data_IF_230896903804
#
_entry.id   IF_230896903804
#
_cell.length_a   1.000
_cell.length_b   1.000
_cell.length_c   1.000
_cell.angle_alpha   90.00
_cell.angle_beta   90.00
_cell.angle_gamma   90.00
#
_symmetry.space_group_name_H-M   'P 1'
#
loop_
_entity.id
_entity.type
_entity.pdbx_description
1 polymer ?
#
# COMPACT_ATOMS: atom_id res chain seq x y z
N UNK A 1 19.20 36.22 42.57
CA UNK A 1 20.30 35.54 41.94
C UNK A 1 20.51 34.03 42.67
N UNK A 2 20.47 33.64 41.45
CA UNK A 2 20.90 31.81 41.07
C UNK A 2 19.64 31.06 41.45
N UNK A 3 19.70 29.80 40.79
CA UNK A 3 19.90 29.41 39.31
C UNK A 3 18.70 28.54 39.03
N UNK A 4 18.38 27.93 37.81
CA UNK A 4 17.96 27.45 37.61
C UNK A 4 18.93 25.95 36.52
N UNK A 5 18.26 24.51 37.02
CA UNK A 5 18.70 23.05 36.60
C UNK A 5 18.10 22.66 35.44
N UNK A 6 18.79 22.94 34.28
CA UNK A 6 17.81 22.40 33.20
C UNK A 6 18.65 20.47 33.53
N UNK A 7 17.75 19.50 33.51
CA UNK A 7 18.04 18.59 33.19
C UNK A 7 17.98 18.11 32.13
N UNK A 8 19.45 17.99 31.79
CA UNK A 8 19.98 17.45 29.88
C UNK A 8 19.62 16.06 30.41
N UNK A 9 18.58 15.50 29.49
CA UNK A 9 18.19 14.11 29.12
C UNK A 9 18.95 13.68 28.08
N UNK A 10 19.61 12.55 28.94
CA UNK A 10 20.45 11.51 28.55
C UNK A 10 20.21 10.89 27.23
N UNK A 11 20.60 11.51 25.52
CA UNK A 11 20.45 11.01 24.92
C UNK A 11 21.25 9.99 24.62
N UNK A 12 19.84 8.34 24.21
CA UNK A 12 21.16 7.16 24.08
C UNK A 12 21.77 7.41 22.60
N UNK A 13 22.77 7.21 22.37
CA UNK A 13 23.52 7.16 21.13
C UNK A 13 23.41 5.92 20.51
N UNK A 14 22.77 6.01 19.87
CA UNK A 14 22.93 4.47 19.01
C UNK A 14 24.18 4.34 18.46
N UNK A 15 24.16 3.42 18.42
CA UNK A 15 25.64 2.77 17.79
C UNK A 15 25.46 2.73 16.47
N UNK A 16 26.76 3.71 15.62
CA UNK A 16 26.27 2.88 13.72
C UNK A 16 26.64 1.78 13.60
N UNK A 17 25.39 1.17 12.74
CA UNK A 17 25.86 0.06 12.53
C UNK A 17 26.80 0.05 10.93
N UNK A 18 27.69 -0.23 11.30
CA UNK A 18 28.63 -0.54 9.83
C UNK A 18 29.56 -2.25 10.28
N UNK A 19 28.58 -2.96 9.28
CA UNK A 19 29.30 -4.27 8.93
C UNK A 19 28.12 -4.64 7.64
N UNK A 20 28.45 -5.32 6.67
CA UNK A 20 28.17 -6.03 5.68
C UNK A 20 27.00 -6.64 5.97
N UNK A 21 26.14 -6.48 5.70
CA UNK A 21 24.69 -7.40 5.42
C UNK A 21 25.43 -8.27 4.69
N UNK A 22 25.62 -9.83 4.88
CA UNK A 22 25.74 -11.19 3.99
C UNK A 22 24.35 -11.26 3.56
N UNK A 23 24.27 -11.36 2.03
CA UNK A 23 22.53 -11.67 1.60
C UNK A 23 22.15 -12.82 2.14
N UNK A 24 20.83 -12.82 2.52
CA UNK A 24 20.39 -14.14 3.03
C UNK A 24 20.37 -15.18 2.03
N UNK A 25 20.27 -16.59 2.88
CA UNK A 25 20.48 -17.08 1.84
C UNK A 25 19.31 -17.17 0.72
N UNK A 26 19.33 -17.56 -0.29
CA UNK A 26 18.31 -18.07 -0.99
C UNK A 26 17.08 -19.29 -0.62
N UNK A 27 15.93 -18.61 -0.62
CA UNK A 27 14.93 -19.33 -0.38
C UNK A 27 14.94 -20.72 -1.26
N UNK A 28 13.86 -21.73 -0.38
CA UNK A 28 13.72 -22.87 -0.75
C UNK A 28 13.12 -22.81 -2.40
N UNK A 29 13.76 -24.23 -3.23
CA UNK A 29 13.22 -23.87 -4.60
C UNK A 29 11.38 -24.40 -4.69
N UNK A 30 10.84 -25.08 -3.16
CA UNK A 30 9.80 -25.41 -3.41
C UNK A 30 8.98 -24.08 -2.87
N UNK A 31 9.44 -23.21 -2.11
CA UNK A 31 8.85 -22.16 -1.70
C UNK A 31 8.65 -21.04 -2.82
N UNK A 32 9.40 -21.03 -4.05
CA UNK A 32 9.72 -19.56 -4.78
C UNK A 32 8.41 -20.28 -5.96
N UNK A 33 8.48 -21.64 -6.34
CA UNK A 33 7.59 -22.36 -6.78
C UNK A 33 5.87 -22.12 -6.14
N UNK A 34 5.77 -22.25 -5.09
CA UNK A 34 4.14 -22.19 -4.60
C UNK A 34 4.01 -20.89 -4.43
N UNK A 35 4.84 -19.84 -4.35
CA UNK A 35 4.95 -18.12 -4.14
C UNK A 35 4.43 -17.75 -5.68
N UNK A 36 5.09 -18.72 -6.78
CA UNK A 36 4.82 -18.12 -7.86
C UNK A 36 3.46 -18.69 -8.75
N UNK A 37 2.97 -20.14 -8.15
CA UNK A 37 1.47 -20.62 -8.43
C UNK A 37 0.78 -19.47 -8.12
N UNK A 38 0.77 -19.04 -6.52
CA UNK A 38 0.19 -18.14 -6.04
C UNK A 38 -0.10 -16.76 -6.61
N UNK A 39 0.95 -16.04 -6.67
CA UNK A 39 1.20 -14.49 -6.72
C UNK A 39 1.07 -14.09 -8.60
N UNK A 40 0.92 -15.47 -9.57
CA UNK A 40 1.61 -15.01 -11.07
C UNK A 40 -0.15 -14.96 -11.51
N UNK A 41 -1.15 -15.05 -10.79
CA UNK A 41 -2.47 -15.39 -11.51
C UNK A 41 -2.53 -13.50 -11.70
N UNK A 42 -2.04 -13.29 -12.94
CA UNK A 42 -2.03 -11.85 -13.33
C UNK A 42 -3.12 -11.72 -14.87
N UNK A 43 -4.06 -11.01 -14.71
CA UNK A 43 -5.08 -11.02 -16.32
C UNK A 43 -4.57 -9.22 -16.73
N UNK A 44 -4.60 -9.48 -17.70
CA UNK A 44 -4.09 -7.60 -18.50
C UNK A 44 -5.83 -7.82 -18.83
N UNK A 45 -6.27 -6.84 -19.13
CA UNK A 45 -7.33 -5.68 -20.11
C UNK A 45 -6.51 -5.58 -21.40
N UNK A 46 -7.32 -6.29 -22.53
CA UNK A 46 -6.78 -5.59 -23.74
C UNK A 46 -7.57 -4.73 -24.33
N UNK A 47 -7.24 -3.67 -24.91
CA UNK A 47 -8.10 -2.85 -25.38
C UNK A 47 -8.78 -3.01 -26.61
N UNK A 48 -10.03 -2.50 -27.10
CA UNK A 48 -10.89 -3.46 -28.08
C UNK A 48 -10.20 -3.16 -29.43
N UNK A 49 -10.00 -3.61 -30.40
CA UNK A 49 -9.51 -3.54 -31.82
C UNK A 49 -9.44 -2.54 -32.24
N UNK A 50 -9.02 -1.38 -32.42
CA UNK A 50 -8.83 -0.35 -33.63
C UNK A 50 -9.30 1.01 -32.33
N UNK A 51 -9.75 0.90 -31.26
CA UNK A 51 -10.14 2.16 -30.47
C UNK A 51 -9.17 2.50 -29.21
N UNK A 52 -9.17 4.05 -29.04
CA UNK A 52 -9.16 4.02 -27.36
C UNK A 52 -10.04 3.45 -26.69
N UNK A 53 -9.54 3.41 -24.85
CA UNK A 53 -10.28 3.32 -23.97
C UNK A 53 -11.53 4.50 -24.18
N UNK A 54 -12.99 4.21 -24.03
CA UNK A 54 -14.04 5.33 -24.08
C UNK A 54 -14.74 4.83 -23.12
N UNK A 55 -14.99 6.18 -22.18
CA UNK A 55 -16.79 5.97 -21.20
C UNK A 55 -17.25 5.58 -22.08
N UNK A 56 -18.26 4.50 -21.65
CA UNK A 56 -19.76 4.53 -22.03
C UNK A 56 -21.03 5.23 -21.60
N UNK A 57 -21.82 5.58 -22.33
CA UNK A 57 -22.72 6.83 -22.09
C UNK A 57 -23.18 6.97 -20.86
N UNK A 58 -23.44 7.85 -20.02
CA UNK A 58 -24.00 7.83 -18.75
C UNK A 58 -25.05 7.14 -18.36
N UNK A 59 -26.13 7.16 -19.44
CA UNK A 59 -27.58 6.97 -19.51
C UNK A 59 -27.47 5.41 -19.69
N UNK A 60 -26.12 4.49 -20.22
CA UNK A 60 -26.20 3.41 -20.37
C UNK A 60 -25.67 2.20 -19.26
N UNK A 61 -24.71 2.44 -18.25
CA UNK A 61 -24.22 2.76 -17.50
C UNK A 61 -24.99 1.81 -16.06
N UNK A 62 -24.77 0.34 -15.63
CA UNK A 62 -25.69 0.29 -15.04
C UNK A 62 -27.35 0.14 -14.90
N UNK A 63 -28.15 0.25 -15.80
CA UNK A 63 -29.09 -0.20 -16.46
C UNK A 63 -29.89 -1.28 -15.95
N UNK A 64 -29.06 -2.55 -16.04
CA UNK A 64 -29.35 -4.33 -16.11
C UNK A 64 -29.53 -4.16 -14.94
N UNK A 65 -31.04 -4.78 -13.95
CA UNK A 65 -30.91 -5.71 -13.09
C UNK A 65 -29.96 -6.00 -12.00
N UNK A 66 -29.61 -6.11 -10.98
CA UNK A 66 -28.72 -6.63 -9.83
C UNK A 66 -28.76 -8.05 -10.34
N UNK A 67 -27.58 -8.68 -10.41
CA UNK A 67 -27.79 -10.02 -10.94
C UNK A 67 -27.06 -10.57 -9.24
N UNK A 68 -28.20 -11.63 -9.15
CA UNK A 68 -27.16 -12.70 -8.04
C UNK A 68 -26.73 -13.68 -8.28
N UNK A 69 -26.15 -13.67 -7.62
CA UNK A 69 -24.78 -15.07 -8.39
C UNK A 69 -24.89 -15.96 -6.67
N UNK A 70 -25.92 -16.84 -6.54
CA UNK A 70 -25.90 -17.98 -5.53
C UNK A 70 -24.57 -18.28 -4.78
N UNK A 71 -23.85 -18.58 -5.95
CA UNK A 71 -22.97 -19.03 -5.39
C UNK A 71 -21.52 -17.84 -4.81
N UNK A 72 -21.37 -16.91 -5.30
CA UNK A 72 -20.96 -15.75 -4.83
C UNK A 72 -21.74 -14.87 -2.97
N UNK A 73 -23.01 -15.14 -3.51
CA UNK A 73 -23.82 -15.03 -2.23
C UNK A 73 -23.47 -16.00 -0.66
N UNK A 74 -23.74 -16.87 -1.38
CA UNK A 74 -23.30 -18.37 -0.71
C UNK A 74 -21.85 -17.99 -0.02
N UNK A 75 -20.60 -17.75 -0.70
CA UNK A 75 -19.46 -17.28 -0.06
C UNK A 75 -19.61 -16.01 0.83
N UNK A 76 -20.14 -15.09 0.41
CA UNK A 76 -20.40 -13.71 1.39
C UNK A 76 -20.99 -13.93 3.13
N UNK A 77 -21.79 -14.86 2.76
CA UNK A 77 -22.63 -15.36 4.13
C UNK A 77 -21.67 -16.43 4.78
N UNK A 78 -20.66 -17.06 3.66
CA UNK A 78 -19.65 -18.12 4.93
C UNK A 78 -18.92 -17.38 5.41
N UNK A 79 -18.12 -16.23 4.69
CA UNK A 79 -16.88 -14.87 4.94
C UNK A 79 -17.20 -14.42 6.07
N UNK A 80 -18.62 -13.34 5.91
CA UNK A 80 -19.02 -13.07 6.82
C UNK A 80 -19.22 -13.49 8.10
N UNK A 81 -19.93 -15.01 8.21
CA UNK A 81 -19.57 -15.69 9.44
C UNK A 81 -18.65 -16.19 10.16
N UNK A 82 -17.47 -16.37 9.34
CA UNK A 82 -16.51 -16.15 10.13
C UNK A 82 -16.37 -14.88 10.88
N UNK A 83 -15.98 -13.98 10.05
CA UNK A 83 -15.55 -12.54 10.41
C UNK A 83 -16.14 -12.12 11.49
N UNK A 84 -17.57 -12.98 11.35
CA UNK A 84 -18.69 -12.12 12.74
C UNK A 84 -17.75 -13.07 14.51
N UNK A 85 -16.50 -14.05 14.26
CA UNK A 85 -16.58 -14.79 15.23
C UNK A 85 -15.53 -13.65 16.22
N UNK A 86 -14.74 -12.69 15.06
CA UNK A 86 -14.06 -11.37 15.88
C UNK A 86 -14.88 -10.13 16.49
N UNK A 87 -16.23 -10.17 16.38
CA UNK A 87 -17.04 -9.28 16.84
C UNK A 87 -16.90 -9.00 18.40
N UNK A 88 -16.64 -9.66 19.41
CA UNK A 88 -16.63 -10.17 20.26
C UNK A 88 -15.07 -9.36 20.67
N UNK A 89 -13.97 -9.31 20.32
CA UNK A 89 -12.23 -8.99 20.42
C UNK A 89 -12.55 -7.98 20.62
N UNK A 90 -11.68 -7.59 21.87
CA UNK A 90 -11.44 -6.19 22.16
C UNK A 90 -9.83 -5.53 21.47
N UNK A 91 -10.60 -4.21 20.89
CA UNK A 91 -9.78 -3.93 19.19
C UNK A 91 -8.31 -3.94 20.22
N UNK A 92 -7.74 -3.56 21.16
CA UNK A 92 -6.45 -2.85 21.69
C UNK A 92 -6.00 -4.39 21.62
N UNK A 93 -6.50 -5.86 22.18
CA UNK A 93 -6.21 -6.80 22.25
C UNK A 93 -5.65 -7.50 21.11
N UNK A 94 -6.73 -7.45 20.72
CA UNK A 94 -6.42 -7.68 18.77
C UNK A 94 -5.49 -7.10 18.48
N UNK A 95 -5.31 -5.52 18.21
CA UNK A 95 -4.53 -4.77 17.45
C UNK A 95 -3.08 -5.60 17.70
N UNK A 96 -2.52 -5.39 19.05
CA UNK A 96 -1.44 -6.09 19.76
C UNK A 96 -1.07 -7.69 19.34
N UNK A 97 -2.05 -8.64 19.06
CA UNK A 97 -1.82 -9.68 18.59
C UNK A 97 -1.87 -9.97 17.37
N UNK A 98 -2.13 -9.07 16.23
CA UNK A 98 -2.54 -9.14 15.46
C UNK A 98 -0.72 -8.44 14.64
N UNK A 99 -0.46 -7.66 15.23
CA UNK A 99 1.12 -6.58 15.15
C UNK A 99 1.96 -7.92 15.60
N UNK A 100 1.75 -8.67 16.72
CA UNK A 100 3.09 -9.52 17.19
C UNK A 100 2.98 -10.80 16.46
N UNK A 101 1.84 -11.00 15.42
CA UNK A 101 1.74 -12.44 14.72
C UNK A 101 2.17 -11.95 13.35
N UNK A 102 2.43 -10.40 13.08
CA UNK A 102 2.52 -9.96 11.40
C UNK A 102 3.85 -10.78 10.76
N UNK A 103 4.25 -11.78 10.04
CA UNK A 103 5.43 -12.27 9.66
C UNK A 103 5.81 -11.01 9.00
N UNK A 104 5.27 -9.99 8.05
CA UNK A 104 5.92 -9.17 7.58
C UNK A 104 5.74 -7.56 8.02
N UNK A 105 6.07 -7.83 9.51
CA UNK A 105 5.78 -6.32 9.98
C UNK A 105 6.69 -5.80 10.42
N UNK A 106 8.01 -6.41 10.07
CA UNK A 106 9.55 -5.72 9.68
C UNK A 106 9.71 -5.45 8.67
N UNK A 107 9.10 -5.44 7.59
CA UNK A 107 9.51 -4.99 6.09
C UNK A 107 9.52 -3.47 5.87
N UNK A 108 8.83 -2.46 6.51
CA UNK A 108 8.92 -1.29 6.58
C UNK A 108 9.63 -0.72 7.54
N UNK A 109 10.16 -1.40 8.58
CA UNK A 109 11.26 -1.02 9.31
C UNK A 109 12.67 -0.87 8.12
N UNK A 110 12.68 -2.41 8.09
CA UNK A 110 13.85 -2.27 6.57
C UNK A 110 13.84 -1.30 5.82
N UNK A 111 12.74 -1.47 4.98
CA UNK A 111 13.05 -0.29 3.64
C UNK A 111 13.43 1.14 4.04
N UNK A 112 12.95 1.04 5.46
CA UNK A 112 13.61 2.66 6.10
C UNK A 112 14.88 2.97 6.50
N UNK A 113 15.70 1.70 6.63
CA UNK A 113 16.93 1.73 6.74
C UNK A 113 17.82 1.60 5.03
N UNK A 114 17.36 0.80 4.27
CA UNK A 114 17.99 0.72 3.40
C UNK A 114 17.60 1.36 2.06
N UNK A 115 16.11 1.69 1.80
CA UNK A 115 15.54 2.27 0.84
C UNK A 115 15.59 3.69 0.65
N UNK A 116 15.86 4.94 1.78
CA UNK A 116 15.60 6.24 2.27
C UNK A 116 14.57 6.58 1.74
N UNK A 117 13.06 5.76 2.26
CA UNK A 117 11.77 5.80 1.65
C UNK A 117 10.99 7.05 2.59
N UNK A 118 10.43 8.34 2.05
CA UNK A 118 9.92 8.93 2.28
C UNK A 118 8.67 8.55 2.86
N UNK A 119 8.01 9.02 4.15
CA UNK A 119 6.81 8.56 4.80
C UNK A 119 6.85 6.72 4.38
N UNK A 120 7.55 6.38 4.67
CA UNK A 120 7.47 4.80 4.09
C UNK A 120 6.68 3.98 5.50
N UNK A 121 5.01 3.73 4.79
CA UNK A 121 4.33 2.95 5.45
C UNK A 121 4.18 1.81 4.67
N UNK A 122 2.73 0.75 5.43
CA UNK A 122 2.43 -0.01 4.65
C UNK A 122 2.30 0.18 3.30
N UNK A 123 1.42 0.86 3.36
CA UNK A 123 0.87 1.91 2.11
C UNK A 123 2.13 2.05 0.87
N UNK A 124 2.93 2.55 1.17
CA UNK A 124 3.99 3.19 0.40
C UNK A 124 4.57 1.47 0.08
N UNK A 125 5.06 1.09 0.67
CA UNK A 125 5.68 -0.37 0.71
C UNK A 125 4.84 -0.91 -0.55
N UNK A 126 3.36 -1.18 -0.31
CA UNK A 126 2.12 -2.14 -1.45
C UNK A 126 2.61 -1.26 -2.42
N UNK A 127 2.33 -0.04 -2.60
CA UNK A 127 2.43 0.91 -3.64
C UNK A 127 3.67 0.78 -4.67
N UNK A 128 4.54 0.24 -3.79
CA UNK A 128 6.09 0.67 -4.56
C UNK A 128 6.22 -0.83 -4.99
N UNK A 129 5.84 -1.72 -4.59
CA UNK A 129 6.07 -3.34 -4.95
C UNK A 129 4.87 -3.12 -6.08
N UNK A 130 3.82 -2.40 -6.10
CA UNK A 130 2.94 -2.70 -7.17
C UNK A 130 3.17 -1.88 -8.99
N UNK A 131 4.01 -0.84 -8.75
CA UNK A 131 5.00 -0.01 -9.28
C UNK A 131 6.14 -0.52 -9.83
N UNK A 132 6.98 -1.48 -8.96
CA UNK A 132 7.40 -2.47 -9.76
C UNK A 132 7.28 -3.77 -10.26
N UNK A 133 6.27 -4.21 -10.24
CA UNK A 133 5.54 -5.31 -10.73
C UNK A 133 5.16 -5.41 -11.71
N UNK A 134 4.26 -4.31 -11.86
CA UNK A 134 3.52 -4.49 -12.98
C UNK A 134 3.74 -2.54 -13.89
N UNK A 135 3.18 -3.12 -15.42
CA UNK A 135 3.30 -2.15 -15.72
C UNK A 135 2.05 -0.81 -16.04
N UNK A 136 2.27 0.10 -14.75
CA UNK A 136 1.57 0.63 -14.35
C UNK A 136 1.34 2.29 -15.20
N UNK A 137 2.73 3.11 -15.45
CA UNK A 137 2.97 3.96 -16.06
C UNK A 137 2.80 3.58 -18.06
N UNK A 138 2.25 4.74 -18.55
CA UNK A 138 2.21 5.00 -19.85
C UNK A 138 3.36 4.88 -20.40
N UNK A 139 3.61 4.08 -21.65
CA UNK A 139 4.93 4.03 -22.08
C UNK A 139 5.27 5.13 -22.79
N UNK A 140 4.08 6.10 -23.15
CA UNK A 140 4.35 7.09 -24.12
C UNK A 140 4.87 8.77 -22.67
N UNK A 141 4.13 8.33 -21.78
CA UNK A 141 4.53 9.13 -20.51
C UNK A 141 5.72 9.15 -20.37
N UNK A 142 6.36 7.98 -20.39
CA UNK A 142 7.44 7.68 -20.40
C UNK A 142 8.64 8.47 -21.51
N UNK A 143 8.14 8.00 -22.30
CA UNK A 143 8.84 8.49 -24.16
C UNK A 143 8.65 10.40 -23.87
N UNK A 144 7.99 10.82 -23.18
CA UNK A 144 7.78 12.53 -23.03
C UNK A 144 8.38 12.93 -21.99
N UNK A 145 8.58 12.04 -21.05
CA UNK A 145 8.73 12.95 -19.45
C UNK A 145 8.28 13.32 -18.98
N UNK A 146 6.74 13.36 -19.43
CA UNK A 146 6.11 13.75 -18.70
C UNK A 146 4.91 12.59 -18.04
N UNK A 147 4.34 13.38 -16.56
CA UNK A 147 3.29 12.63 -16.08
C UNK A 147 2.45 13.41 -15.37
N UNK A 148 1.20 12.93 -16.04
CA UNK A 148 -0.07 13.35 -14.98
C UNK A 148 -0.70 12.22 -13.83
N UNK A 149 -0.74 12.59 -12.71
CA UNK A 149 -1.53 11.44 -12.32
C UNK A 149 -2.16 12.22 -11.18
N UNK A 150 -3.62 11.33 -11.11
CA UNK A 150 -4.55 11.53 -9.75
C UNK A 150 -4.55 10.44 -8.75
N UNK A 151 -4.56 10.91 -7.57
CA UNK A 151 -4.29 10.39 -6.25
C UNK A 151 -5.67 10.52 -5.52
N UNK A 152 -6.67 9.64 -5.05
CA UNK A 152 -7.69 9.90 -4.99
C UNK A 152 -7.77 8.65 -3.10
N UNK A 153 -8.65 9.47 -1.90
CA UNK A 153 -7.90 8.90 -0.87
C UNK A 153 -6.76 9.57 -0.22
N UNK A 154 -6.30 10.25 -0.52
CA UNK A 154 -4.79 9.93 -0.61
C UNK A 154 -3.99 10.24 0.88
N UNK A 155 -4.46 10.74 1.69
CA UNK A 155 -4.15 11.29 3.35
C UNK A 155 -3.48 10.00 3.88
N UNK A 156 -2.29 9.91 4.41
CA UNK A 156 -1.33 10.97 4.04
C UNK A 156 -0.39 11.21 3.37
N UNK A 157 -0.26 10.43 2.10
CA UNK A 157 0.44 10.47 0.90
C UNK A 157 1.05 9.91 0.53
N UNK A 158 1.05 8.61 0.77
CA UNK A 158 2.36 7.75 1.41
C UNK A 158 2.38 7.53 -0.68
N UNK A 159 1.39 6.87 -1.26
CA UNK A 159 1.63 6.14 -2.42
C UNK A 159 1.72 7.25 -3.37
N UNK A 160 1.79 8.73 -3.06
CA UNK A 160 2.05 9.74 -3.83
C UNK A 160 3.75 9.86 -3.68
N UNK A 161 4.28 9.07 -2.22
CA UNK A 161 5.94 9.54 -1.79
C UNK A 161 6.24 8.17 -2.43
N UNK A 162 5.66 7.63 -2.67
CA UNK A 162 6.18 5.78 -3.39
C UNK A 162 6.61 6.21 -4.41
N UNK A 163 5.11 6.65 -5.16
CA UNK A 163 5.67 7.06 -6.75
C UNK A 163 7.04 7.87 -6.60
N UNK A 164 6.70 9.01 -6.36
CA UNK A 164 7.97 10.07 -6.18
C UNK A 164 9.26 9.06 -6.16
N UNK A 165 9.69 8.16 -5.30
CA UNK A 165 10.03 7.64 -5.14
C UNK A 165 11.09 6.56 -6.21
N UNK A 166 10.20 5.92 -6.64
CA UNK A 166 10.30 4.78 -7.86
C UNK A 166 10.57 5.85 -9.27
N UNK A 167 10.14 7.26 -9.51
CA UNK A 167 10.20 7.49 -10.60
C UNK A 167 11.66 8.53 -10.70
N UNK A 168 12.52 8.60 -9.19
CA UNK A 168 13.42 8.89 -9.15
C UNK A 168 14.51 8.40 -9.54
N UNK A 169 14.47 6.57 -8.46
CA UNK A 169 15.71 5.56 -8.86
C UNK A 169 15.23 5.09 -9.70
N UNK A 170 13.87 4.63 -10.50
CA UNK A 170 13.49 3.47 -11.51
C UNK A 170 13.73 4.41 -12.87
N UNK A 171 12.96 5.63 -12.93
CA UNK A 171 12.69 6.51 -14.37
C UNK A 171 13.65 7.71 -14.29
N UNK A 172 14.56 7.77 -14.12
CA UNK A 172 15.01 9.18 -14.22
C UNK A 172 14.61 9.73 -15.88
N UNK A 173 14.60 9.15 -16.75
CA UNK A 173 13.84 9.74 -17.80
C UNK A 173 12.42 10.62 -17.48
N UNK A 174 11.81 10.34 -16.53
CA UNK A 174 10.54 10.76 -16.13
C UNK A 174 10.39 12.17 -15.42
N UNK A 175 11.10 13.69 -16.13
CA UNK A 175 11.66 14.61 -16.00
C UNK A 175 10.72 15.50 -15.38
N UNK A 176 9.33 15.62 -15.87
CA UNK A 176 8.12 16.08 -15.52
C UNK A 176 6.90 15.73 -14.40
N UNK A 177 6.66 15.68 -13.64
CA UNK A 177 5.55 14.69 -12.97
C UNK A 177 4.71 15.93 -11.97
N UNK A 178 3.17 16.05 -12.68
CA UNK A 178 2.25 16.59 -12.28
C UNK A 178 1.02 15.82 -11.16
N UNK A 179 0.58 16.17 -10.50
CA UNK A 179 -0.13 15.67 -9.72
C UNK A 179 -0.91 16.37 -9.23
N UNK A 180 -2.30 15.43 -9.06
CA UNK A 180 -3.62 16.32 -8.03
C UNK A 180 -3.86 15.21 -6.96
N UNK A 181 -4.62 15.74 -6.30
CA UNK A 181 -4.69 14.42 -5.18
C UNK A 181 -6.08 15.22 -4.03
N UNK A 182 -6.94 14.01 -3.53
CA UNK A 182 -8.17 14.80 -2.71
C UNK A 182 -8.33 13.64 -1.97
N UNK A 183 -8.14 14.22 -0.62
CA UNK A 183 -8.92 13.50 0.98
C UNK A 183 -10.33 13.53 1.18
N UNK A 184 -11.16 12.49 1.21
CA UNK A 184 -12.22 12.75 2.05
C UNK A 184 -12.35 13.52 3.28
N UNK A 185 -12.89 14.21 3.58
CA UNK A 185 -13.47 15.06 4.38
C UNK A 185 -13.65 14.42 5.75
N UNK A 186 -12.71 13.49 6.89
CA UNK A 186 -13.70 12.99 8.06
C UNK A 186 -13.93 13.71 8.97
N UNK A 187 -15.50 13.87 8.23
CA UNK A 187 -16.34 14.87 9.20
C UNK A 187 -17.53 14.36 9.48
N UNK A 188 -18.09 12.77 9.88
CA UNK A 188 -18.60 11.81 10.61
C UNK A 188 -19.17 11.10 10.79
N UNK A 189 -18.36 10.19 11.45
CA UNK A 189 -17.96 8.56 11.81
C UNK A 189 -17.21 8.51 12.99
N UNK A 190 -17.59 7.39 13.05
CA UNK A 190 -16.96 6.93 14.93
C UNK A 190 -16.01 7.17 14.92
N UNK A 191 -15.09 7.65 16.23
CA UNK A 191 -13.40 7.88 16.70
C UNK A 191 -12.55 6.76 16.38
N UNK A 192 -11.79 7.41 16.29
CA UNK A 192 -10.37 6.27 15.99
C UNK A 192 -10.02 5.02 16.58
N UNK A 193 -11.12 4.80 18.73
CA UNK A 193 -10.86 3.97 19.41
C UNK A 193 -11.79 3.24 18.76
N UNK A 194 -13.05 3.54 17.76
CA UNK A 194 -14.31 2.29 17.91
C UNK A 194 -14.45 2.02 16.66
N UNK A 195 -13.10 1.89 15.82
CA UNK A 195 -12.76 1.19 14.52
C UNK A 195 -11.83 0.45 14.50
N UNK A 196 -11.66 -0.79 13.80
CA UNK A 196 -10.58 -1.63 13.38
C UNK A 196 -9.48 -0.96 12.44
N UNK A 197 -8.80 -0.38 12.78
CA UNK A 197 -7.53 0.54 12.25
C UNK A 197 -7.08 0.00 10.82
N UNK A 198 -7.52 -0.31 10.08
CA UNK A 198 -7.01 -0.59 8.51
C UNK A 198 -5.47 -0.18 8.62
N UNK A 199 -4.87 -1.41 7.96
CA UNK A 199 -3.21 -1.20 7.92
C UNK A 199 -2.40 -0.17 8.67
N UNK A 200 -2.50 -0.59 9.79
CA UNK A 200 -1.81 0.20 10.60
C UNK A 200 -0.58 -1.18 11.90
N UNK A 201 -0.78 -1.75 11.38
CA UNK A 201 1.14 -2.65 12.23
C UNK A 201 2.36 -2.03 10.85
#
# INVERSE_FOLDING_TARGET
MSGGRGSRGAGRKRPAAGRGASEPPPFDDDIVCEVQALFSKVRGYRRPEGGAWRLPEAGSVLTEPPQLHPRLQELKRSLNAVKNQLSDKDLETWHQHTCSTNRAGTVTAHLRTTANAELCTQAWAKFYEVLGTFELLPAEALQQGELHSVHLCEAPGAFISALNHFLRTQLPAAKHWTWVANTPTSFTGPTRRDTIAGDRC
#
